data_IF_586663944962
#
_entry.id   IF_586663944962
#
_cell.length_a   1.000
_cell.length_b   1.000
_cell.length_c   1.000
_cell.angle_alpha   90.00
_cell.angle_beta   90.00
_cell.angle_gamma   90.00
#
_symmetry.space_group_name_H-M   'P 1'
#
loop_
_entity.id
_entity.type
_entity.pdbx_description
1 polymer ?
#
# COMPACT_ATOMS: atom_id res chain seq x y z
N UNK A 1 2.68 35.75 -7.71
CA UNK A 1 1.34 35.90 -7.94
C UNK A 1 0.43 35.85 -6.67
N UNK A 2 -0.91 36.43 -6.12
CA UNK A 2 -1.31 36.77 -5.15
C UNK A 2 -1.47 35.09 -4.57
N UNK A 3 -1.34 34.98 -3.05
CA UNK A 3 -1.37 33.44 -2.59
C UNK A 3 -3.07 33.48 -2.16
N UNK A 4 -3.57 34.78 -2.03
CA UNK A 4 -5.09 34.60 -1.59
C UNK A 4 -5.65 34.27 -2.76
N UNK A 5 -5.28 34.59 -3.78
CA UNK A 5 -5.88 34.31 -5.53
C UNK A 5 -5.73 32.65 -5.23
N UNK A 6 -4.67 32.13 -5.21
CA UNK A 6 -4.63 30.77 -5.19
C UNK A 6 -5.15 30.21 -4.54
N UNK A 7 -5.10 30.16 -3.22
CA UNK A 7 -5.82 29.49 -1.67
C UNK A 7 -7.19 29.74 -2.17
N UNK A 8 -7.80 30.78 -2.57
CA UNK A 8 -9.41 30.48 -3.29
C UNK A 8 -9.57 30.03 -4.31
N UNK A 9 -8.33 29.74 -5.54
CA UNK A 9 -9.09 28.88 -6.74
C UNK A 9 -9.23 27.22 -6.14
N UNK A 10 -8.44 27.18 -4.81
CA UNK A 10 -7.69 25.80 -4.21
C UNK A 10 -9.32 25.16 -3.52
N UNK A 11 -9.69 25.92 -2.71
CA UNK A 11 -10.80 25.88 -1.83
C UNK A 11 -12.10 26.04 -3.17
N UNK A 12 -12.57 26.27 -4.19
CA UNK A 12 -13.23 26.12 -5.19
C UNK A 12 -12.85 24.62 -6.17
N UNK A 13 -11.94 24.28 -6.32
CA UNK A 13 -11.45 23.15 -7.14
C UNK A 13 -11.80 21.75 -6.00
N UNK A 14 -11.94 22.06 -4.58
CA UNK A 14 -12.03 21.27 -3.47
C UNK A 14 -13.36 20.95 -3.21
N UNK A 15 -14.33 22.26 -3.86
CA UNK A 15 -15.40 22.42 -3.41
C UNK A 15 -16.33 21.31 -4.69
N UNK A 16 -16.10 21.71 -5.65
CA UNK A 16 -16.22 20.89 -7.40
C UNK A 16 -16.18 19.43 -6.38
N UNK A 17 -14.62 19.28 -6.15
CA UNK A 17 -14.25 17.62 -5.83
C UNK A 17 -15.30 17.16 -5.41
N UNK A 18 -16.07 17.36 -4.10
CA UNK A 18 -16.82 17.36 -3.14
C UNK A 18 -18.20 17.19 -3.78
N UNK A 19 -18.65 17.53 -4.13
CA UNK A 19 -19.89 18.04 -5.08
C UNK A 19 -20.29 16.41 -5.90
N UNK A 20 -19.11 16.52 -6.85
CA UNK A 20 -18.69 15.31 -7.58
C UNK A 20 -17.70 13.94 -7.70
N UNK A 21 -17.58 13.28 -5.76
CA UNK A 21 -17.07 12.57 -5.17
C UNK A 21 -16.37 11.58 -6.37
N UNK A 22 -17.95 11.09 -6.97
CA UNK A 22 -17.84 9.66 -7.93
C UNK A 22 -17.32 9.75 -9.72
N UNK A 23 -17.15 10.79 -9.67
CA UNK A 23 -17.26 11.51 -11.72
C UNK A 23 -15.54 11.73 -11.30
N UNK A 24 -15.26 11.70 -12.98
CA UNK A 24 -14.12 12.60 -13.20
C UNK A 24 -13.96 13.65 -13.33
N UNK A 25 -14.56 14.75 -13.19
CA UNK A 25 -14.72 16.07 -12.81
C UNK A 25 -14.22 16.44 -12.05
N UNK A 26 -14.93 15.97 -10.34
CA UNK A 26 -14.21 15.88 -9.33
C UNK A 26 -13.39 15.53 -8.86
N UNK A 27 -12.37 14.16 -9.51
CA UNK A 27 -11.50 13.66 -9.32
C UNK A 27 -9.99 14.69 -10.32
N UNK A 28 -10.81 15.26 -11.29
CA UNK A 28 -9.65 16.53 -12.01
C UNK A 28 -9.83 17.68 -11.23
N UNK A 29 -11.20 18.17 -10.53
CA UNK A 29 -10.87 19.24 -9.72
C UNK A 29 -9.90 18.65 -8.25
N UNK A 30 -10.03 17.55 -7.88
CA UNK A 30 -9.10 17.26 -6.66
C UNK A 30 -7.42 17.35 -7.49
N UNK A 31 -7.41 16.75 -8.00
CA UNK A 31 -5.65 16.50 -8.48
C UNK A 31 -5.33 18.07 -8.92
N UNK A 32 -6.36 18.95 -9.71
CA UNK A 32 -5.99 20.64 -10.03
C UNK A 32 -5.55 20.81 -8.20
N UNK A 33 -6.12 21.20 -7.89
CA UNK A 33 -6.01 21.67 -6.23
C UNK A 33 -4.84 21.39 -4.95
N UNK A 34 -4.64 19.57 -5.57
CA UNK A 34 -3.57 19.40 -4.83
C UNK A 34 -2.18 19.94 -5.77
N UNK A 35 -2.31 20.03 -6.92
CA UNK A 35 -1.04 20.50 -7.67
C UNK A 35 -1.01 21.93 -7.21
N UNK A 36 -1.62 22.91 -7.38
CA UNK A 36 -1.53 23.89 -6.69
C UNK A 36 -1.36 24.32 -5.43
N UNK A 37 -1.90 23.65 -4.38
CA UNK A 37 -1.16 23.23 -3.03
C UNK A 37 0.25 22.88 -3.53
N UNK A 38 0.74 22.05 -3.85
CA UNK A 38 2.34 21.64 -3.95
C UNK A 38 3.02 22.51 -4.41
N UNK A 39 2.53 23.52 -5.74
CA UNK A 39 3.25 23.79 -6.74
C UNK A 39 3.62 25.60 -5.79
N UNK A 40 2.55 26.05 -4.90
CA UNK A 40 2.67 26.86 -3.97
C UNK A 40 3.02 27.19 -2.65
N UNK A 41 3.82 25.65 -2.08
CA UNK A 41 3.74 25.48 -0.56
C UNK A 41 2.21 25.78 0.17
N UNK A 42 1.46 25.72 -0.11
CA UNK A 42 0.17 25.87 0.45
C UNK A 42 -0.01 24.88 1.34
N UNK A 43 -0.07 24.88 2.91
CA UNK A 43 -0.69 24.20 3.74
C UNK A 43 -2.22 23.80 3.79
N UNK A 44 -2.41 22.71 3.83
CA UNK A 44 -3.86 22.04 4.39
C UNK A 44 -4.79 23.17 5.57
N UNK A 45 -3.94 23.69 6.60
CA UNK A 45 -4.37 24.74 7.34
C UNK A 45 -4.90 26.00 7.06
N UNK A 46 -3.75 25.96 5.76
CA UNK A 46 -4.06 27.58 5.61
C UNK A 46 -5.40 27.82 4.51
N UNK A 47 -6.10 26.65 4.19
CA UNK A 47 -6.97 26.53 3.50
C UNK A 47 -8.34 26.92 3.88
N UNK A 48 -8.25 26.46 5.29
CA UNK A 48 -9.46 26.52 6.46
C UNK A 48 -10.04 25.27 6.64
N UNK A 49 -11.10 25.20 7.80
CA UNK A 49 -11.97 23.82 8.13
C UNK A 49 -11.01 22.72 7.40
N UNK A 50 -10.34 22.30 8.70
CA UNK A 50 -9.86 21.11 8.29
C UNK A 50 -11.10 19.54 8.18
N UNK A 51 -12.01 20.00 8.34
CA UNK A 51 -13.69 19.45 8.11
C UNK A 51 -13.75 18.95 6.64
N UNK A 52 -13.75 19.93 5.82
CA UNK A 52 -13.99 19.70 3.76
C UNK A 52 -13.01 18.94 3.51
N UNK A 53 -11.85 19.05 3.99
CA UNK A 53 -10.93 17.98 3.75
C UNK A 53 -10.53 16.39 4.31
N UNK A 54 -11.18 16.24 5.78
CA UNK A 54 -11.70 14.76 6.28
C UNK A 54 -12.38 14.06 5.48
N UNK A 55 -13.68 14.75 5.04
CA UNK A 55 -14.66 14.06 4.44
C UNK A 55 -13.80 13.32 2.74
N UNK A 56 -12.59 13.67 2.77
CA UNK A 56 -12.35 12.50 1.22
C UNK A 56 -11.40 11.70 2.17
N UNK A 57 -10.56 11.73 3.45
CA UNK A 57 -9.98 10.33 3.85
C UNK A 57 -10.71 9.56 4.61
N UNK A 58 -10.30 8.41 4.46
CA UNK A 58 -11.25 7.09 4.84
C UNK A 58 -10.10 6.13 5.23
N UNK A 59 -10.40 5.53 6.27
CA UNK A 59 -9.94 4.22 6.76
C UNK A 59 -10.25 3.04 5.87
N UNK A 60 -9.67 1.70 5.07
CA UNK A 60 -9.96 0.86 5.06
C UNK A 60 -9.20 -0.69 5.46
N UNK A 61 -10.02 -1.64 5.99
CA UNK A 61 -9.17 -2.93 6.51
C UNK A 61 -8.91 -3.80 5.52
N UNK A 62 -7.75 -3.88 5.35
CA UNK A 62 -7.43 -4.58 4.46
C UNK A 62 -7.30 -6.40 4.79
N UNK A 63 -7.05 -6.79 5.98
CA UNK A 63 -7.16 -8.02 6.35
C UNK A 63 -7.82 -8.16 7.79
N UNK A 64 -8.19 -8.84 8.21
CA UNK A 64 -8.61 -9.14 9.71
C UNK A 64 -8.46 -10.65 10.10
N UNK A 65 -7.44 -10.84 11.09
CA UNK A 65 -6.80 -12.49 11.09
C UNK A 65 -6.94 -12.39 12.74
N UNK A 66 -7.15 -13.22 13.74
CA UNK A 66 -6.59 -13.72 14.79
C UNK A 66 -4.78 -12.97 15.08
N UNK A 67 -3.95 -13.32 14.43
CA UNK A 67 -2.55 -12.98 13.98
C UNK A 67 -2.20 -12.70 13.08
N UNK A 68 -1.63 -11.92 12.26
CA UNK A 68 -0.55 -11.35 11.25
C UNK A 68 0.68 -11.91 11.15
N UNK A 69 1.11 -12.41 10.21
CA UNK A 69 2.35 -13.21 9.71
C UNK A 69 3.10 -11.41 9.52
N UNK A 70 4.56 -11.89 9.57
CA UNK A 70 5.23 -10.73 9.10
C UNK A 70 5.54 -10.76 8.04
N UNK A 71 5.22 -11.37 7.12
CA UNK A 71 5.19 -11.21 5.48
C UNK A 71 4.29 -10.37 4.87
N UNK A 72 2.96 -10.58 5.69
CA UNK A 72 1.35 -9.83 5.52
C UNK A 72 1.79 -8.36 5.78
N UNK A 73 2.37 -8.17 7.08
CA UNK A 73 3.17 -6.65 7.89
C UNK A 73 3.87 -6.42 6.50
N UNK A 74 4.71 -6.69 5.84
CA UNK A 74 5.82 -6.08 5.40
C UNK A 74 5.41 -5.74 3.82
N UNK A 75 4.02 -6.63 3.12
CA UNK A 75 3.51 -6.52 1.91
C UNK A 75 2.95 -5.44 2.09
N UNK A 76 2.11 -5.17 3.47
CA UNK A 76 1.17 -3.66 3.30
C UNK A 76 2.17 -2.79 3.27
N UNK A 77 3.23 -2.61 3.78
CA UNK A 77 4.31 -1.58 4.07
C UNK A 77 4.61 -1.13 2.71
N UNK A 78 5.09 -2.46 1.66
CA UNK A 78 5.34 -2.18 0.34
C UNK A 78 4.25 -1.71 -0.66
N UNK A 79 2.83 -2.22 -0.08
CA UNK A 79 1.98 -1.64 -0.96
C UNK A 79 1.42 -0.09 -0.27
N UNK A 80 1.68 0.03 0.80
CA UNK A 80 1.58 1.41 1.15
C UNK A 80 2.57 2.49 0.60
N UNK A 81 3.64 2.43 1.00
CA UNK A 81 4.63 3.44 0.38
C UNK A 81 4.97 3.68 -1.43
N UNK A 82 4.04 2.49 -1.99
CA UNK A 82 4.42 2.99 -3.31
C UNK A 82 2.98 2.71 -4.23
N UNK A 83 1.60 2.85 -3.51
CA UNK A 83 0.09 3.19 -3.53
C UNK A 83 -0.51 4.21 -3.08
N UNK A 84 0.36 5.39 -2.80
CA UNK A 84 -0.12 6.87 -1.49
C UNK A 84 -1.13 6.74 -0.80
N UNK A 85 -0.84 5.78 0.03
CA UNK A 85 -1.83 5.36 1.18
C UNK A 85 -0.79 5.60 2.51
N UNK A 86 -1.20 5.78 3.64
CA UNK A 86 -0.35 5.30 4.69
C UNK A 86 -1.80 4.24 5.74
N UNK A 87 -0.26 3.53 6.46
CA UNK A 87 -1.03 2.50 6.76
C UNK A 87 -1.14 2.00 8.70
N UNK A 88 -1.39 1.52 9.60
CA UNK A 88 -0.88 1.44 10.57
C UNK A 88 -2.01 -0.06 10.97
N UNK A 89 -1.73 -1.10 12.57
CA UNK A 89 -1.96 -1.97 12.43
C UNK A 89 -3.60 -1.77 13.86
N UNK A 90 -4.45 -2.46 13.45
CA UNK A 90 -5.33 -2.35 13.95
C UNK A 90 -5.46 -3.27 15.25
N UNK A 91 -5.55 -3.50 16.53
CA UNK A 91 -6.24 -4.33 17.54
C UNK A 91 -7.37 -4.31 17.78
N UNK A 92 -8.53 -5.27 17.46
CA UNK A 92 -9.66 -5.06 18.76
C UNK A 92 -9.15 -5.97 19.81
N UNK A 93 -9.56 -5.33 20.88
CA UNK A 93 -9.34 -6.09 22.50
C UNK A 93 -11.54 -6.53 21.87
N UNK A 94 -11.16 -7.82 22.52
CA UNK A 94 -12.12 -7.87 23.87
C UNK A 94 -12.34 -8.78 24.84
N UNK A 95 -12.96 -7.99 25.96
CA UNK A 95 -12.88 -8.65 27.54
C UNK A 95 -11.56 -8.61 27.61
N UNK A 96 -10.49 -7.71 27.44
CA UNK A 96 -9.24 -7.91 27.59
C UNK A 96 -8.09 -8.91 27.47
N UNK A 97 -8.79 -9.21 26.34
CA UNK A 97 -7.83 -10.48 25.12
C UNK A 97 -7.70 -9.36 23.97
N UNK A 98 -6.60 -9.29 22.89
CA UNK A 98 -6.72 -9.29 21.78
C UNK A 98 -6.51 -10.53 20.90
N UNK A 99 -8.15 -10.25 20.03
CA UNK A 99 -9.17 -10.77 19.66
C UNK A 99 -8.70 -11.26 18.06
N UNK A 100 -8.49 -10.02 17.71
CA UNK A 100 -8.08 -9.33 15.69
C UNK A 100 -6.90 -9.55 15.94
N UNK A 101 -6.03 -8.75 14.70
CA UNK A 101 -5.69 -7.81 14.47
C UNK A 101 -5.50 -7.82 13.01
N UNK A 102 -5.96 -6.29 12.43
CA UNK A 102 -5.81 -5.99 11.63
C UNK A 102 -5.19 -4.96 10.45
N UNK A 103 -4.67 -5.05 9.26
CA UNK A 103 -4.01 -3.87 8.61
C UNK A 103 -5.26 -3.14 8.09
N UNK A 104 -4.81 -1.74 8.13
CA UNK A 104 -6.10 -0.88 7.89
C UNK A 104 -5.05 -0.13 6.83
N UNK A 105 -5.48 0.24 5.67
CA UNK A 105 -5.09 1.33 4.85
C UNK A 105 -5.77 2.94 5.40
N UNK A 106 -5.36 4.13 5.28
CA UNK A 106 -5.62 5.33 4.91
C UNK A 106 -5.04 6.11 4.56
N UNK A 107 -6.26 6.95 3.48
CA UNK A 107 -6.18 7.88 2.57
C UNK A 107 -7.57 8.05 1.66
N UNK A 108 -7.45 8.91 0.48
CA UNK A 108 -8.22 8.55 -0.15
C UNK A 108 -8.76 7.57 -0.95
N UNK A 109 -10.40 7.35 -1.04
CA UNK A 109 -11.01 6.64 -1.11
C UNK A 109 -10.79 5.59 -2.78
N UNK A 110 -9.88 6.74 -3.39
CA UNK A 110 -9.73 5.86 -4.92
C UNK A 110 -8.13 5.14 -4.76
N UNK A 111 -7.35 5.71 -4.03
CA UNK A 111 -5.96 5.18 -3.88
C UNK A 111 -6.22 3.93 -2.68
N UNK A 112 -7.31 4.03 -1.48
CA UNK A 112 -7.63 2.48 -0.98
C UNK A 112 -7.86 1.71 -1.58
N UNK A 113 -9.32 1.69 -2.70
CA UNK A 113 -9.51 0.60 -3.31
C UNK A 113 -8.20 -0.07 -4.08
N UNK A 114 -7.54 0.86 -4.64
CA UNK A 114 -6.55 0.49 -5.67
C UNK A 114 -5.35 -0.30 -4.40
N UNK A 115 -5.18 0.12 -3.73
CA UNK A 115 -3.91 -0.20 -2.77
C UNK A 115 -4.80 -1.72 -2.09
N UNK A 116 -5.64 -1.91 -1.71
CA UNK A 116 -6.46 -3.13 -1.37
C UNK A 116 -6.06 -4.39 -2.38
N UNK A 117 -6.89 -3.72 -3.37
CA UNK A 117 -6.50 -4.70 -5.02
C UNK A 117 -5.07 -5.53 -5.16
N UNK A 118 -4.36 -4.26 -5.39
CA UNK A 118 -2.44 -4.61 -4.99
C UNK A 118 -2.46 -5.59 -4.15
N UNK A 119 -2.89 -5.14 -2.95
CA UNK A 119 -2.22 -5.83 -1.63
C UNK A 119 -3.14 -7.81 -2.00
N UNK A 120 -4.79 -7.41 -2.08
CA UNK A 120 -4.85 -9.27 -2.40
C UNK A 120 -4.07 -9.54 -3.44
N UNK A 121 -4.03 -9.45 -4.75
CA UNK A 121 -3.62 -9.73 -5.84
C UNK A 121 -2.07 -9.93 -5.48
N UNK A 122 -1.00 -9.40 -4.80
CA UNK A 122 -0.06 -9.77 -4.47
C UNK A 122 0.17 -10.84 -3.12
N UNK A 123 -1.03 -10.91 -2.18
CA UNK A 123 -0.76 -12.02 -1.29
C UNK A 123 -1.50 -13.26 -1.81
N UNK A 124 -2.07 -13.20 -2.69
CA UNK A 124 -2.06 -14.40 -3.31
C UNK A 124 -1.36 -14.89 -3.93
N UNK A 125 -0.41 -13.99 -5.06
CA UNK A 125 0.24 -14.51 -6.21
C UNK A 125 1.36 -15.27 -4.94
N UNK A 126 1.59 -14.58 -3.90
CA UNK A 126 2.62 -14.88 -2.90
C UNK A 126 2.29 -16.35 -2.45
N UNK A 127 1.32 -16.52 -1.65
CA UNK A 127 0.90 -17.57 -1.48
C UNK A 127 0.90 -18.74 -2.41
N UNK A 128 0.70 -18.52 -3.66
CA UNK A 128 0.29 -19.55 -4.80
C UNK A 128 2.28 -19.91 -5.02
N UNK A 129 2.81 -18.72 -5.50
CA UNK A 129 4.43 -19.06 -6.16
C UNK A 129 4.84 -19.62 -5.00
N UNK A 130 4.74 -19.47 -3.66
CA UNK A 130 5.54 -20.42 -2.57
C UNK A 130 5.58 -21.34 -2.31
N UNK A 131 4.02 -22.31 -2.50
CA UNK A 131 3.91 -23.00 -2.40
C UNK A 131 4.49 -24.57 -3.54
N UNK A 132 4.08 -23.23 -4.84
CA UNK A 132 4.06 -24.09 -6.02
C UNK A 132 5.99 -24.47 -5.75
N UNK A 133 6.68 -23.33 -5.47
CA UNK A 133 8.15 -23.63 -5.08
C UNK A 133 9.25 -24.81 -4.35
N UNK A 134 7.82 -24.49 -3.22
CA UNK A 134 8.29 -25.50 -2.31
C UNK A 134 7.63 -26.97 -2.29
N UNK A 135 7.19 -27.09 -3.37
CA UNK A 135 6.80 -28.19 -3.81
C UNK A 135 7.65 -29.18 -5.28
N UNK A 136 8.09 -28.07 -5.97
CA UNK A 136 8.73 -28.21 -7.01
C UNK A 136 10.25 -28.83 -6.18
N UNK A 137 10.59 -28.17 -5.13
CA UNK A 137 11.97 -28.26 -4.93
C UNK A 137 11.85 -30.20 -4.33
N UNK A 138 11.32 -30.12 -4.02
CA UNK A 138 10.88 -31.39 -2.94
C UNK A 138 10.46 -32.64 -4.49
N UNK A 139 10.39 -32.47 -5.21
CA UNK A 139 10.71 -33.09 -6.20
C UNK A 139 11.24 -33.38 -7.04
N UNK A 140 12.37 -32.05 -7.00
CA UNK A 140 13.84 -32.09 -8.04
C UNK A 140 14.61 -32.92 -7.12
N UNK A 141 14.48 -32.78 -5.62
CA UNK A 141 15.01 -33.10 -4.63
C UNK A 141 15.67 -34.98 -4.14
N UNK A 142 16.42 -34.63 -3.48
CA UNK A 142 16.48 -36.56 -2.59
C UNK A 142 15.95 -36.19 -1.35
N UNK A 143 15.89 -34.76 -1.08
CA UNK A 143 15.69 -34.22 0.19
C UNK A 143 14.56 -35.08 0.67
N UNK A 144 14.17 -35.44 2.20
CA UNK A 144 13.18 -35.86 2.59
C UNK A 144 12.05 -34.65 3.21
N UNK A 145 11.22 -34.49 2.94
CA UNK A 145 10.00 -33.16 3.46
C UNK A 145 10.45 -33.41 5.41
N UNK A 146 10.88 -32.22 5.18
CA UNK A 146 10.84 -31.72 7.25
C UNK A 146 10.35 -30.59 7.21
N UNK A 147 9.12 -30.55 8.44
CA UNK A 147 8.80 -29.25 8.61
C UNK A 147 9.94 -27.82 8.81
N UNK A 148 11.16 -28.06 8.90
CA UNK A 148 12.23 -27.62 9.54
C UNK A 148 12.36 -26.67 8.30
N UNK A 149 12.90 -27.37 7.37
CA UNK A 149 13.11 -26.92 6.05
C UNK A 149 12.08 -26.68 5.17
N UNK A 150 10.92 -27.26 5.39
CA UNK A 150 9.85 -26.93 4.38
C UNK A 150 9.40 -24.91 4.89
N UNK A 151 9.64 -24.90 6.14
CA UNK A 151 9.50 -23.61 6.26
C UNK A 151 10.59 -22.35 6.11
N UNK A 152 12.12 -22.92 6.18
CA UNK A 152 12.99 -22.22 5.75
C UNK A 152 12.92 -21.68 4.38
N UNK A 153 12.72 -22.86 3.52
CA UNK A 153 12.41 -22.77 1.99
C UNK A 153 10.97 -21.69 1.86
N UNK A 154 10.30 -22.22 2.47
CA UNK A 154 9.19 -20.97 2.37
C UNK A 154 8.91 -19.29 2.82
N UNK A 155 9.80 -19.38 3.97
CA UNK A 155 10.37 -17.93 4.81
C UNK A 155 11.52 -17.50 4.02
N UNK A 156 12.46 -17.80 3.63
CA UNK A 156 13.35 -17.05 2.36
C UNK A 156 12.82 -17.23 1.13
N UNK A 157 12.08 -17.81 0.14
CA UNK A 157 11.08 -17.92 -1.14
C UNK A 157 10.52 -16.73 -0.77
N UNK A 158 9.69 -16.10 0.16
CA UNK A 158 8.86 -15.23 0.46
C UNK A 158 9.43 -13.93 0.66
N UNK A 159 10.50 -14.00 1.50
CA UNK A 159 11.87 -12.69 1.64
C UNK A 159 11.74 -12.33 0.43
N UNK A 160 12.11 -13.24 -0.52
CA UNK A 160 12.85 -12.92 -1.93
C UNK A 160 11.74 -12.14 -2.86
N UNK A 161 10.84 -13.03 -2.70
CA UNK A 161 9.42 -12.48 -3.25
C UNK A 161 8.64 -11.15 -2.73
N UNK A 162 9.16 -10.56 -1.79
CA UNK A 162 8.83 -9.35 -1.14
C UNK A 162 9.66 -8.22 -1.60
N UNK A 163 10.88 -8.55 -2.08
CA UNK A 163 12.25 -7.68 -2.38
C UNK A 163 12.01 -7.72 -3.60
N UNK A 164 11.42 -8.72 -4.62
CA UNK A 164 11.44 -8.73 -5.74
C UNK A 164 10.13 -7.32 -6.15
N UNK A 165 9.16 -7.77 -5.56
CA UNK A 165 7.43 -6.84 -5.68
C UNK A 165 8.33 -5.47 -5.12
N UNK A 166 8.91 -5.14 -4.41
CA UNK A 166 9.52 -3.65 -4.00
C UNK A 166 10.13 -3.30 -4.92
N UNK A 167 11.21 -3.58 -5.54
CA UNK A 167 12.20 -3.65 -6.28
C UNK A 167 11.28 -3.08 -7.87
N UNK A 168 10.43 -3.84 -8.45
CA UNK A 168 9.48 -3.80 -9.12
C UNK A 168 8.96 -2.42 -9.18
N UNK A 169 7.90 -2.17 -8.41
CA UNK A 169 7.23 -0.64 -7.74
C UNK A 169 7.61 0.05 -7.86
N UNK A 170 9.58 0.02 -7.33
CA UNK A 170 10.28 1.02 -7.16
C UNK A 170 10.88 1.51 -8.54
N UNK A 171 11.02 0.53 -9.39
CA UNK A 171 11.29 0.82 -11.05
C UNK A 171 10.34 1.73 -11.30
N UNK A 172 9.06 0.96 -11.77
CA UNK A 172 7.56 1.40 -11.93
C UNK A 172 7.39 2.88 -11.72
N UNK A 173 7.47 3.51 -10.27
CA UNK A 173 7.21 4.59 -9.56
C UNK A 173 8.48 5.69 -9.91
N UNK A 174 10.14 5.27 -10.51
CA UNK A 174 10.64 5.83 -10.41
C UNK A 174 10.72 6.76 -12.22
N UNK A 175 9.82 5.48 -13.03
CA UNK A 175 9.63 6.22 -14.13
C UNK A 175 8.64 6.85 -14.25
N UNK A 176 7.36 6.71 -13.29
CA UNK A 176 6.31 7.75 -13.62
C UNK A 176 6.16 9.00 -12.64
N UNK A 177 7.13 9.02 -11.78
CA UNK A 177 7.46 10.28 -10.97
C UNK A 177 8.30 10.96 -12.02
N UNK A 178 9.45 10.81 -13.25
CA UNK A 178 10.02 11.63 -14.17
C UNK A 178 8.90 12.26 -14.88
N UNK A 179 8.10 11.53 -15.35
CA UNK A 179 6.68 12.51 -16.19
C UNK A 179 5.18 13.14 -15.45
N UNK A 180 4.92 12.50 -13.99
CA UNK A 180 4.05 12.84 -13.00
C UNK A 180 4.82 12.89 -12.09
N UNK A 181 5.43 13.67 -11.32
CA UNK A 181 5.86 13.68 -9.82
C UNK A 181 4.69 13.72 -8.79
N UNK A 182 3.54 14.46 -8.68
CA UNK A 182 2.50 14.54 -8.08
C UNK A 182 2.12 13.53 -8.62
N UNK A 183 1.26 12.68 -8.85
CA UNK A 183 0.72 11.31 -9.02
C UNK A 183 1.06 9.97 -8.46
N UNK A 184 2.25 10.33 -7.67
CA UNK A 184 3.30 9.22 -7.36
C UNK A 184 3.15 8.88 -5.86
N UNK A 185 3.57 10.37 -5.43
CA UNK A 185 3.35 10.68 -4.26
C UNK A 185 2.25 10.61 -3.29
N UNK A 186 2.16 10.29 -2.42
CA UNK A 186 1.42 10.21 -0.82
C UNK A 186 1.01 11.73 -0.84
N UNK A 187 -0.64 12.13 -0.96
CA UNK A 187 -1.10 13.48 -0.87
C UNK A 187 -0.55 13.95 -0.16
N UNK A 188 -0.09 15.24 0.19
CA UNK A 188 0.18 16.36 1.65
C UNK A 188 -0.90 15.92 2.66
N UNK A 189 -1.85 16.35 2.11
CA UNK A 189 -3.28 16.15 2.96
C UNK A 189 -3.67 14.50 3.99
N UNK A 190 -3.22 13.60 2.94
CA UNK A 190 -3.21 12.58 3.71
C UNK A 190 -2.10 11.93 4.53
N UNK A 191 -0.78 12.77 4.10
CA UNK A 191 0.39 12.77 5.42
C UNK A 191 -0.38 13.54 6.23
N UNK A 192 -0.83 14.42 6.66
CA UNK A 192 -0.86 15.30 7.81
C UNK A 192 -2.28 14.94 8.88
N UNK A 193 -3.15 14.27 7.78
CA UNK A 193 -4.54 13.85 8.54
C UNK A 193 -3.55 12.90 9.26
N UNK A 194 -3.02 11.98 8.37
CA UNK A 194 -2.10 10.69 9.22
C UNK A 194 -1.62 10.94 10.81
N UNK A 195 -0.63 12.17 10.41
CA UNK A 195 -0.08 12.38 11.44
C UNK A 195 -1.18 12.55 13.03
N UNK A 196 -1.91 13.72 12.90
CA UNK A 196 -3.13 13.76 13.89
C UNK A 196 -4.11 12.44 13.83
N UNK A 197 -3.98 11.32 13.07
CA UNK A 197 -4.69 10.49 13.39
C UNK A 197 -3.96 9.27 14.20
N UNK A 198 -2.66 9.44 13.83
CA UNK A 198 -1.51 8.47 14.59
C UNK A 198 -0.86 8.98 15.85
N UNK A 199 -1.61 10.11 16.31
CA UNK A 199 -0.86 10.54 17.76
C UNK A 199 -1.30 9.70 18.86
N UNK A 200 -0.53 9.00 19.60
CA UNK A 200 -0.71 8.27 20.40
C UNK A 200 -0.43 6.98 19.95
N UNK A 201 -0.35 6.46 18.81
CA UNK A 201 -0.37 4.94 18.55
C UNK A 201 1.48 4.86 18.84
N UNK A 202 1.21 3.41 19.24
CA UNK A 202 2.72 2.28 19.62
C UNK A 202 3.55 2.29 18.25
N UNK A 203 4.42 2.46 18.00
CA UNK A 203 5.64 2.05 17.11
C UNK A 203 5.78 0.56 17.15
N UNK A 204 5.05 -0.33 16.51
CA UNK A 204 4.94 -1.56 16.75
C UNK A 204 6.56 -2.35 15.75
N UNK A 205 7.91 -2.84 16.23
CA UNK A 205 8.39 -3.34 15.18
C UNK A 205 8.22 -5.08 15.96
N UNK A 206 8.22 -5.43 14.02
CA UNK A 206 8.20 -6.69 13.87
C UNK A 206 9.29 -7.67 13.37
N UNK A 207 9.59 -8.93 13.90
CA UNK A 207 11.05 -9.11 13.64
C UNK A 207 10.82 -9.93 12.09
N UNK A 208 12.10 -9.52 11.05
CA UNK A 208 12.18 -10.18 9.98
C UNK A 208 12.82 -11.09 10.08
N UNK A 209 12.25 -13.16 10.06
CA UNK A 209 13.07 -13.87 10.09
C UNK A 209 14.55 -13.91 8.60
N UNK A 210 15.42 -14.02 9.66
CA UNK A 210 16.65 -14.18 8.15
C UNK A 210 16.61 -14.95 7.10
N UNK A 211 17.45 -14.80 5.97
CA UNK A 211 17.43 -15.76 5.08
C UNK A 211 18.12 -17.35 5.36
N UNK A 212 17.51 -18.25 5.32
CA UNK A 212 18.63 -19.83 5.47
C UNK A 212 19.00 -20.32 4.37
N UNK A 213 17.85 -20.44 3.30
CA UNK A 213 18.17 -20.39 2.35
C UNK A 213 18.20 -20.01 0.49
N UNK A 214 19.48 -19.56 0.05
CA UNK A 214 19.31 -18.63 -0.68
C UNK A 214 19.09 -19.05 -1.84
N UNK A 215 19.21 -19.74 -2.16
CA UNK A 215 18.70 -20.44 -3.51
C UNK A 215 17.03 -20.52 -3.31
N UNK A 216 16.17 -20.19 -2.45
CA UNK A 216 15.05 -20.27 -2.66
C UNK A 216 14.55 -18.41 -2.53
N UNK A 217 15.37 -17.88 -1.52
CA UNK A 217 15.63 -16.41 -2.03
C UNK A 217 15.56 -15.60 -3.23
N UNK A 218 16.62 -16.28 -3.87
CA UNK A 218 16.62 -15.37 -5.38
C UNK A 218 15.96 -15.93 -6.35
N UNK A 219 14.87 -17.41 -5.91
CA UNK A 219 14.20 -17.81 -6.93
C UNK A 219 12.09 -17.04 -6.69
N UNK A 220 12.71 -16.98 -5.29
CA UNK A 220 11.48 -15.88 -4.83
C UNK A 220 11.61 -14.43 -5.70
N UNK A 221 13.10 -13.80 -5.46
CA UNK A 221 13.29 -12.36 -5.84
C UNK A 221 12.93 -12.39 -7.70
N UNK A 222 13.43 -13.70 -8.41
CA UNK A 222 13.13 -13.56 -9.58
C UNK A 222 12.07 -13.04 -10.00
N UNK A 223 11.00 -13.89 -8.98
CA UNK A 223 9.57 -14.49 -9.44
C UNK A 223 8.73 -12.85 -9.21
N UNK A 224 8.89 -12.36 -7.85
CA UNK A 224 8.11 -11.02 -7.48
C UNK A 224 8.87 -9.66 -8.74
N UNK A 225 10.24 -9.91 -9.11
CA UNK A 225 10.12 -9.12 -9.66
C UNK A 225 9.51 -8.59 -11.97
N UNK A 226 9.38 -10.34 -12.06
CA UNK A 226 8.80 -10.72 -13.32
C UNK A 226 7.42 -10.41 -13.32
N UNK A 227 6.57 -10.34 -12.00
CA UNK A 227 4.73 -10.23 -11.90
C UNK A 227 4.56 -9.02 -12.57
N UNK A 228 4.36 -8.55 -13.55
CA UNK A 228 3.50 -7.58 -13.95
C UNK A 228 1.56 -7.77 -13.29
N UNK A 229 1.78 -6.66 -12.20
CA UNK A 229 0.37 -6.62 -11.39
C UNK A 229 -0.58 -5.56 -12.22
N UNK A 230 0.10 -5.09 -12.94
CA UNK A 230 -0.54 -3.86 -14.21
C UNK A 230 -1.82 -4.53 -15.16
N UNK A 231 -1.03 -5.77 -15.77
CA UNK A 231 -1.63 -6.66 -16.65
C UNK A 231 -2.87 -7.30 -16.67
N UNK A 232 -3.02 -7.20 -15.24
CA UNK A 232 -4.06 -8.38 -14.66
C UNK A 232 -5.49 -7.38 -14.15
N UNK A 233 -5.21 -5.93 -13.97
CA UNK A 233 -6.65 -4.83 -13.77
C UNK A 233 -6.76 -4.73 -15.37
N UNK A 234 -6.36 -4.75 -16.37
CA UNK A 234 -6.97 -4.69 -17.46
C UNK A 234 -8.05 -5.65 -18.50
N UNK A 235 -7.15 -6.77 -17.70
CA UNK A 235 -8.31 -7.94 -18.15
C UNK A 235 -9.48 -8.15 -17.61
N UNK A 236 -9.82 -7.68 -16.23
CA UNK A 236 -11.24 -7.79 -15.75
C UNK A 236 -11.89 -6.94 -16.23
N UNK A 237 -11.63 -5.71 -16.85
CA UNK A 237 -12.25 -4.58 -17.76
C UNK A 237 -12.89 -4.33 -18.64
N UNK A 238 -12.93 -6.08 -19.52
CA UNK A 238 -12.87 -5.95 -21.24
C UNK A 238 -14.26 -7.25 -21.65
N UNK A 239 -14.85 -7.68 -20.07
CA UNK A 239 -16.02 -8.40 -20.29
C UNK A 239 -17.79 -7.64 -20.10
#
# INVERSE_FOLDING_TARGET
MDNEKIIRKVKRLLALAKENKSDEEGQSAFMLAQRLMLENDIDASEIGDNEDVSDFITENNVTIYKRLFWWEKRLARIIADNFRVKMFYDMKEDSGEITKSAITFYGLDKDLVLAKEMYLLAYEALLFHSKVYVNSYYEDSEEKRSRYLTESLKSSYIRGFLKGIERKFEEQISVLRNEFEILVLTPQIVIDAYKIRSEGFIKHKFKIPAVKEDGAYDNGYKKGNSIDFTKSMISENVE
#
